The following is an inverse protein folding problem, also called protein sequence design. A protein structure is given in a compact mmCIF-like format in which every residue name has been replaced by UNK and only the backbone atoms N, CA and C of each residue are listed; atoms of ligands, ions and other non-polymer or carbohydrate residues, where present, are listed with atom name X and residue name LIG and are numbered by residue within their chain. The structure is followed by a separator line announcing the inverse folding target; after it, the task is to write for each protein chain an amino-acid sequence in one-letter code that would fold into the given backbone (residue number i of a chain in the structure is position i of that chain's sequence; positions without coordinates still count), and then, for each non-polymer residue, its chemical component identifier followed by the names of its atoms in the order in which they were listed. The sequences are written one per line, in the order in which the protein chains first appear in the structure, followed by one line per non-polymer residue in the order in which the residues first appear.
data_IF_728056252275
#
_entry.id   IF_728056252275
#
_cell.length_a   1.000
_cell.length_b   1.000
_cell.length_c   1.000
_cell.angle_alpha   90.00
_cell.angle_beta   90.00
_cell.angle_gamma   90.00
#
_symmetry.space_group_name_H-M   'P 1'
#
loop_
_entity.id
_entity.type
_entity.pdbx_description
1 polymer ?
#
# COMPACT_ATOMS: atom_id res chain seq x y z
N UNK A 1 -9.33 -2.78 62.77
CA UNK A 1 -9.61 -1.67 61.53
C UNK A 1 -9.39 -1.95 60.13
N UNK A 2 -10.16 -2.57 59.55
CA UNK A 2 -10.52 -2.91 58.45
C UNK A 2 -10.57 -1.83 57.42
N UNK A 3 -9.12 -1.24 56.60
CA UNK A 3 -9.25 -0.60 55.20
C UNK A 3 -9.38 -1.17 53.97
N UNK A 4 -10.61 -1.02 53.51
CA UNK A 4 -10.45 -1.58 52.13
C UNK A 4 -10.05 -0.35 50.72
N UNK A 5 -8.70 -0.91 50.39
CA UNK A 5 -8.46 -0.16 49.26
C UNK A 5 -9.67 -0.89 48.01
N UNK A 6 -10.32 -0.12 47.12
CA UNK A 6 -10.53 -0.22 45.97
C UNK A 6 -9.33 -0.09 44.85
N UNK A 7 -9.28 -1.53 44.06
CA UNK A 7 -8.74 -1.39 43.03
C UNK A 7 -8.96 -0.47 41.97
N UNK A 8 -9.22 0.39 41.00
CA UNK A 8 -9.70 0.96 39.87
C UNK A 8 -8.91 -0.07 38.67
N UNK A 9 -9.55 -0.73 38.26
CA UNK A 9 -9.25 -1.59 37.19
C UNK A 9 -9.30 -0.40 36.02
N UNK A 10 -7.83 -0.05 36.05
CA UNK A 10 -7.34 0.74 34.32
C UNK A 10 -7.50 -0.32 33.06
N UNK A 11 -8.65 -0.11 32.85
CA UNK A 11 -9.19 -0.43 31.28
C UNK A 11 -7.86 0.01 30.11
N UNK A 12 -7.04 -0.66 30.15
CA UNK A 12 -5.94 -0.43 28.98
C UNK A 12 -6.75 -0.96 27.98
N UNK A 13 -7.34 0.67 26.85
CA UNK A 13 -8.11 0.62 25.75
C UNK A 13 -6.83 0.03 24.75
N UNK A 14 -6.76 -1.39 24.58
CA UNK A 14 -5.36 -1.06 23.19
C UNK A 14 -6.13 -0.80 21.97
N UNK A 15 -5.68 0.40 21.63
CA UNK A 15 -6.03 0.12 19.98
C UNK A 15 -5.34 -0.44 19.33
N UNK A 16 -6.21 -1.43 18.89
CA UNK A 16 -5.81 -2.57 18.15
C UNK A 16 -5.97 -1.66 16.91
N UNK A 17 -4.66 -1.42 16.14
CA UNK A 17 -4.39 -1.24 14.84
C UNK A 17 -4.65 -2.91 13.98
N UNK A 18 -5.45 -2.48 13.36
CA UNK A 18 -6.25 -3.27 12.68
C UNK A 18 -5.59 -2.99 11.29
N UNK A 19 -4.07 -3.53 10.82
CA UNK A 19 -3.76 -3.57 9.63
C UNK A 19 -4.13 -4.77 9.06
N UNK A 20 -4.44 -4.44 7.37
CA UNK A 20 -5.56 -5.05 6.71
C UNK A 20 -4.43 -6.39 6.48
N UNK A 21 -4.78 -7.52 6.29
CA UNK A 21 -3.55 -9.29 5.87
C UNK A 21 -2.96 -8.44 4.39
N UNK A 22 -3.29 -7.65 4.02
CA UNK A 22 -3.10 -6.92 2.44
C UNK A 22 -1.72 -5.91 2.97
N UNK A 23 -2.38 -5.02 3.80
CA UNK A 23 -0.73 -3.95 3.54
C UNK A 23 0.48 -4.98 4.22
N UNK A 24 0.20 -5.96 5.91
CA UNK A 24 1.47 -7.00 6.03
C UNK A 24 1.75 -7.61 4.88
N UNK A 25 1.00 -8.37 3.51
CA UNK A 25 1.80 -8.86 2.68
C UNK A 25 2.30 -8.16 1.90
N UNK A 26 2.03 -7.04 1.46
CA UNK A 26 2.42 -6.27 0.79
C UNK A 26 4.10 -5.30 1.30
N UNK A 27 4.40 -4.96 2.49
CA UNK A 27 5.22 -4.91 3.57
C UNK A 27 6.37 -5.62 3.32
N UNK A 28 5.82 -7.55 3.62
CA UNK A 28 6.92 -8.77 3.71
C UNK A 28 7.51 -8.81 2.09
N UNK A 29 6.08 -8.07 0.98
CA UNK A 29 6.94 -8.56 -0.14
C UNK A 29 8.10 -7.41 -0.17
N UNK A 30 7.91 -6.09 -0.14
CA UNK A 30 8.61 -5.08 0.04
C UNK A 30 10.58 -5.29 0.37
N UNK A 31 10.14 -6.00 1.83
CA UNK A 31 11.04 -6.37 2.03
C UNK A 31 12.09 -7.83 1.64
N UNK A 32 10.83 -8.46 0.79
CA UNK A 32 12.21 -9.62 0.43
C UNK A 32 12.49 -8.67 -1.26
N UNK A 33 12.16 -8.16 -1.91
CA UNK A 33 12.13 -7.69 -3.07
C UNK A 33 13.51 -6.70 -3.04
N UNK A 34 13.12 -5.76 -2.19
CA UNK A 34 13.98 -4.35 -2.04
C UNK A 34 14.83 -4.45 -0.87
N UNK A 35 16.06 -5.11 -1.19
CA UNK A 35 16.56 -5.41 -0.23
C UNK A 35 17.64 -4.16 0.04
N UNK A 36 17.54 -3.76 1.70
CA UNK A 36 18.32 -3.01 1.71
C UNK A 36 19.78 -3.21 2.94
N UNK A 37 21.14 -2.56 2.37
CA UNK A 37 21.75 -3.29 3.23
C UNK A 37 21.98 -2.19 4.24
N UNK A 38 23.08 -2.24 5.72
CA UNK A 38 23.45 -0.92 6.70
C UNK A 38 22.76 0.02 6.24
N UNK A 39 22.42 0.76 6.84
CA UNK A 39 23.01 2.37 6.73
C UNK A 39 23.69 2.75 7.34
N UNK A 40 24.36 3.51 6.53
CA UNK A 40 25.85 3.79 6.96
C UNK A 40 25.96 5.15 6.75
N UNK A 41 26.38 5.46 8.06
CA UNK A 41 26.78 7.36 7.68
C UNK A 41 28.21 7.69 6.79
N UNK A 42 27.30 8.75 6.14
CA UNK A 42 28.26 9.13 4.99
C UNK A 42 29.38 9.79 5.91
N UNK A 43 28.78 11.36 5.89
CA UNK A 43 29.44 12.37 6.51
C UNK A 43 28.95 13.22 6.98
N UNK A 44 28.99 14.47 8.80
CA UNK A 44 28.03 15.36 9.05
C UNK A 44 29.26 16.21 8.69
N UNK A 45 28.63 17.19 7.55
CA UNK A 45 29.22 18.43 8.46
C UNK A 45 28.29 18.92 9.62
N UNK A 46 28.57 20.23 10.49
CA UNK A 46 28.56 20.13 11.77
C UNK A 46 26.49 20.55 11.69
N UNK A 47 26.08 20.45 10.59
CA UNK A 47 25.21 21.09 10.55
C UNK A 47 23.93 20.13 10.12
N UNK A 48 24.32 19.06 9.35
CA UNK A 48 23.41 18.03 8.39
C UNK A 48 23.75 16.23 9.32
N UNK A 49 22.87 15.47 9.04
CA UNK A 49 23.14 14.33 9.79
C UNK A 49 22.88 13.85 7.78
N UNK A 50 23.52 13.13 7.48
CA UNK A 50 23.55 13.02 5.96
C UNK A 50 24.33 10.87 6.18
N UNK A 51 23.50 10.66 5.57
CA UNK A 51 23.45 8.55 5.30
C UNK A 51 23.14 8.45 3.91
N UNK A 52 24.08 7.17 3.81
CA UNK A 52 23.66 6.14 2.61
C UNK A 52 23.36 5.04 3.18
N UNK A 53 22.33 4.35 2.53
CA UNK A 53 22.18 3.05 2.14
C UNK A 53 21.96 2.37 0.83
N UNK A 54 22.59 0.74 0.42
CA UNK A 54 22.72 0.40 -0.90
C UNK A 54 21.03 -0.06 -0.72
N UNK A 55 20.75 0.05 -1.86
CA UNK A 55 19.56 -0.47 -2.08
C UNK A 55 19.50 -1.17 -3.61
N UNK A 56 19.44 -2.20 -3.56
CA UNK A 56 19.13 -3.83 -4.80
C UNK A 56 17.79 -3.76 -4.83
N UNK A 57 17.65 -3.60 -6.22
CA UNK A 57 15.88 -4.04 -6.74
C UNK A 57 15.82 -5.20 -7.72
N UNK A 58 15.14 -6.28 -7.13
CA UNK A 58 14.81 -7.57 -7.24
C UNK A 58 13.79 -7.08 -8.11
N UNK A 59 12.81 -6.16 -8.21
CA UNK A 59 11.45 -6.17 -8.81
C UNK A 59 11.47 -6.15 -10.64
N UNK A 60 10.82 -6.68 -11.10
CA UNK A 60 10.83 -6.35 -13.21
C UNK A 60 10.51 -4.95 -12.91
N UNK A 61 10.38 -4.01 -12.67
CA UNK A 61 9.96 -2.75 -12.65
C UNK A 61 11.35 -2.28 -11.94
N UNK A 62 11.86 -0.77 -12.79
CA UNK A 62 12.05 0.15 -12.26
C UNK A 62 11.83 1.05 -11.51
N UNK A 63 12.70 1.39 -9.63
CA UNK A 63 12.16 2.30 -8.79
C UNK A 63 12.78 3.60 -9.11
N UNK A 64 11.74 4.49 -8.83
CA UNK A 64 12.50 5.96 -9.25
C UNK A 64 12.00 6.48 -7.79
N UNK A 65 11.54 6.11 -7.12
CA UNK A 65 11.73 6.84 -5.31
C UNK A 65 11.44 5.47 -4.52
N UNK A 66 11.54 5.76 -3.44
CA UNK A 66 11.27 5.33 -1.57
C UNK A 66 10.38 6.14 -0.89
N UNK A 67 9.38 5.65 -0.50
CA UNK A 67 8.65 6.05 0.47
C UNK A 67 8.50 5.90 1.76
N UNK A 68 8.80 6.47 2.98
CA UNK A 68 8.91 5.70 4.22
C UNK A 68 8.92 6.02 5.56
N UNK A 69 9.51 5.72 6.58
CA UNK A 69 9.49 6.75 7.44
C UNK A 69 11.20 6.72 7.81
N UNK A 70 11.55 7.14 8.74
CA UNK A 70 13.57 7.79 9.44
C UNK A 70 12.66 8.50 10.43
N UNK A 71 13.77 7.49 11.82
CA UNK A 71 13.89 7.88 13.10
C UNK A 71 15.16 8.32 13.54
N UNK A 72 16.06 9.49 13.06
CA UNK A 72 17.01 9.56 14.27
C UNK A 72 17.34 9.51 15.31
N UNK A 73 18.31 8.80 15.79
CA UNK A 73 18.49 8.86 17.06
C UNK A 73 19.93 8.30 17.65
N UNK A 74 20.33 8.98 18.91
CA UNK A 74 21.48 8.24 19.14
C UNK A 74 21.85 6.73 19.74
N UNK A 75 22.78 6.08 19.44
CA UNK A 75 22.62 4.64 19.27
C UNK A 75 22.41 4.54 20.95
N UNK A 76 21.61 3.26 21.20
CA UNK A 76 21.06 2.86 22.64
C UNK A 76 20.36 3.23 22.93
N UNK A 77 19.74 4.92 22.59
CA UNK A 77 18.43 5.58 23.37
C UNK A 77 17.46 5.01 22.69
N UNK A 78 16.10 4.59 23.51
CA UNK A 78 14.51 4.27 22.87
C UNK A 78 13.80 5.36 22.31
N UNK A 79 14.10 7.11 22.92
CA UNK A 79 13.34 7.79 21.93
C UNK A 79 14.50 8.80 21.06
N UNK A 80 13.68 8.57 19.84
CA UNK A 80 14.06 9.25 18.32
C UNK A 80 14.21 10.65 18.68
N UNK A 81 15.41 11.45 18.50
CA UNK A 81 15.55 13.07 18.69
C UNK A 81 14.82 13.42 17.55
N UNK A 82 14.43 12.77 16.38
CA UNK A 82 12.91 13.15 15.40
C UNK A 82 12.98 12.14 14.60
N UNK A 83 11.51 11.90 14.31
CA UNK A 83 10.83 10.83 13.39
C UNK A 83 10.45 11.94 12.25
N UNK A 84 10.87 11.03 10.95
CA UNK A 84 10.28 11.74 9.62
C UNK A 84 9.34 10.99 9.13
N UNK A 85 8.30 11.18 8.86
CA UNK A 85 6.95 9.89 8.52
C UNK A 85 6.66 10.64 6.99
N UNK A 86 6.69 9.65 6.23
CA UNK A 86 6.65 9.72 4.88
C UNK A 86 7.72 10.49 4.04
N UNK A 87 8.54 10.05 4.37
CA UNK A 87 9.87 10.90 3.48
C UNK A 87 10.08 10.17 2.43
N UNK A 88 9.52 10.95 1.26
CA UNK A 88 9.93 10.38 -0.15
C UNK A 88 11.15 10.56 -0.63
N UNK A 89 12.00 9.80 -0.96
CA UNK A 89 13.24 9.73 -1.29
C UNK A 89 13.07 9.23 -3.03
N UNK A 90 13.54 10.84 -3.62
CA UNK A 90 13.65 10.57 -5.00
C UNK A 90 14.51 9.97 -5.59
N UNK A 91 14.60 9.30 -6.47
CA UNK A 91 16.43 8.36 -6.90
C UNK A 91 16.18 8.88 -8.65
N UNK A 92 17.12 10.02 -8.78
CA UNK A 92 17.36 10.30 -10.41
C UNK A 92 18.46 9.47 -11.24
N UNK A 93 17.62 9.48 -11.88
CA UNK A 93 17.90 7.88 -12.99
C UNK A 93 16.85 6.55 -12.42
N UNK A 94 16.36 6.47 -11.37
CA UNK A 94 15.99 5.35 -10.57
C UNK A 94 17.16 4.06 -10.66
N UNK A 95 16.17 3.03 -10.36
CA UNK A 95 17.39 2.08 -9.93
C UNK A 95 16.76 0.60 -10.96
N UNK A 96 16.94 0.51 -11.87
CA UNK A 96 16.84 -0.72 -12.63
C UNK A 96 16.42 -1.81 -12.33
N UNK A 97 15.97 -2.93 -12.68
CA UNK A 97 15.60 -4.45 -12.36
C UNK A 97 17.09 -5.05 -12.35
N UNK A 98 17.40 -5.53 -10.96
CA UNK A 98 18.48 -6.09 -10.68
C UNK A 98 19.52 -5.02 -10.49
N UNK A 99 19.56 -3.70 -10.38
CA UNK A 99 20.69 -3.00 -10.06
C UNK A 99 20.53 -2.79 -8.61
N UNK A 100 21.66 -2.63 -8.24
CA UNK A 100 22.39 -1.69 -7.16
C UNK A 100 22.54 -0.17 -7.02
N UNK A 101 21.66 0.41 -6.34
CA UNK A 101 22.38 1.97 -6.19
C UNK A 101 22.45 2.52 -4.52
N UNK A 102 23.82 3.35 -4.39
CA UNK A 102 23.58 3.75 -3.13
C UNK A 102 22.81 5.30 -2.62
N UNK A 103 22.01 5.30 -2.01
CA UNK A 103 20.85 6.07 -2.03
C UNK A 103 21.21 6.80 -0.96
N UNK A 104 21.92 8.44 -1.07
CA UNK A 104 22.46 9.37 0.22
C UNK A 104 20.43 10.16 0.46
N UNK A 105 20.50 10.52 2.20
CA UNK A 105 18.99 11.06 2.37
C UNK A 105 19.99 11.36 3.97
N UNK A 106 18.98 13.04 4.06
CA UNK A 106 20.06 13.33 5.16
C UNK A 106 18.70 14.55 5.32
N UNK A 107 19.27 14.87 7.25
CA UNK A 107 17.90 15.97 7.89
C UNK A 107 18.91 16.89 8.67
N UNK A 108 18.33 18.07 8.76
CA UNK A 108 19.19 18.75 9.65
C UNK A 108 19.04 18.44 10.96
N UNK A 109 20.22 18.59 11.71
CA UNK A 109 20.53 17.73 12.61
C UNK A 109 20.49 19.20 13.47
N UNK A 110 19.09 18.79 14.62
CA UNK A 110 19.08 19.56 16.05
C UNK A 110 20.35 20.16 17.11
N UNK A 111 20.69 21.09 17.16
CA UNK A 111 21.80 21.47 18.07
C UNK A 111 22.24 20.74 19.66
N UNK A 112 21.44 19.99 19.87
CA UNK A 112 21.34 19.16 21.28
C UNK A 112 21.58 17.64 20.69
N UNK A 113 21.16 17.33 19.39
CA UNK A 113 21.36 15.97 19.31
C UNK A 113 22.99 15.32 19.51
N UNK A 114 23.38 14.12 19.97
CA UNK A 114 23.91 13.62 20.54
C UNK A 114 25.07 12.09 19.68
N UNK A 115 26.10 12.29 19.24
CA UNK A 115 27.21 11.35 18.83
C UNK A 115 27.03 9.86 19.68
N UNK A 116 27.34 8.63 18.72
CA UNK A 116 26.77 8.89 17.48
C UNK A 116 25.58 8.71 17.03
N UNK A 117 25.12 9.33 15.97
CA UNK A 117 24.10 9.28 15.47
C UNK A 117 23.45 8.37 14.45
N UNK A 118 22.27 6.96 14.60
CA UNK A 118 22.01 6.20 13.68
C UNK A 118 20.82 6.86 13.06
N UNK A 119 20.37 6.19 12.10
CA UNK A 119 19.32 6.02 11.59
C UNK A 119 18.90 5.04 10.79
N UNK A 120 17.16 4.78 11.99
CA UNK A 120 16.08 3.66 11.36
C UNK A 120 15.24 3.61 10.15
N UNK A 121 15.69 3.03 9.24
CA UNK A 121 15.09 3.28 7.61
C UNK A 121 13.43 2.04 8.21
N UNK A 122 12.46 2.82 7.77
CA UNK A 122 11.16 1.61 7.24
C UNK A 122 10.63 2.43 6.11
N UNK A 123 10.87 1.15 5.03
CA UNK A 123 10.32 1.92 3.74
C UNK A 123 8.95 1.06 3.86
N UNK A 124 7.92 1.79 3.47
CA UNK A 124 6.73 1.69 3.13
C UNK A 124 6.12 1.12 1.91
N UNK A 125 6.67 2.23 0.87
CA UNK A 125 6.28 1.61 -0.95
C UNK A 125 7.45 2.20 -1.90
N UNK A 126 7.57 1.67 -2.52
CA UNK A 126 8.57 2.10 -3.85
C UNK A 126 7.73 2.37 -4.75
N UNK A 127 8.34 3.10 -5.40
CA UNK A 127 7.29 4.43 -6.64
C UNK A 127 7.72 3.68 -8.00
N UNK A 128 7.27 3.11 -8.96
CA UNK A 128 7.21 3.14 -9.93
C UNK A 128 7.86 4.59 -11.42
N UNK A 129 8.57 4.59 -12.42
CA UNK A 129 8.91 5.04 -13.38
C UNK A 129 7.84 6.01 -13.80
N UNK A 130 6.18 5.45 -13.89
CA UNK A 130 5.14 6.27 -13.84
C UNK A 130 4.74 7.03 -12.66
N UNK A 131 5.17 7.23 -11.44
CA UNK A 131 4.99 7.71 -10.47
C UNK A 131 3.79 7.17 -9.64
N UNK A 132 3.47 5.56 -10.34
CA UNK A 132 2.54 4.31 -9.36
C UNK A 132 3.05 3.65 -8.22
N UNK A 133 2.20 3.95 -6.94
CA UNK A 133 2.50 2.72 -5.73
C UNK A 133 2.98 1.38 -6.43
N UNK A 134 4.32 0.57 -6.35
CA UNK A 134 4.37 -0.64 -6.53
C UNK A 134 3.81 -1.25 -5.49
N UNK A 135 3.92 -0.95 -4.28
CA UNK A 135 2.96 -1.73 -3.28
C UNK A 135 1.79 -2.45 -3.58
N UNK A 136 1.45 -1.47 -4.39
CA UNK A 136 -0.14 -1.20 -4.92
C UNK A 136 -0.07 -1.66 -6.20
N UNK A 137 0.76 -1.38 -6.99
CA UNK A 137 0.91 -2.59 -8.33
C UNK A 137 1.13 -3.98 -8.43
N UNK A 138 -0.11 -4.53 -9.54
CA UNK A 138 -0.67 -6.05 -9.63
C UNK A 138 0.66 -6.51 -10.52
N UNK A 139 2.00 -6.15 -9.94
CA UNK A 139 3.04 -6.88 -10.37
C UNK A 139 4.86 -6.56 -9.34
N UNK A 140 4.78 -5.45 -8.87
CA UNK A 140 5.94 -5.26 -7.97
C UNK A 140 5.62 -6.36 -6.62
N UNK A 141 4.27 -6.14 -6.04
CA UNK A 141 4.15 -6.75 -4.70
C UNK A 141 2.83 -6.74 -4.26
N UNK A 142 2.02 -7.26 -5.28
CA UNK A 142 0.19 -7.19 -5.03
C UNK A 142 0.95 -8.60 -4.44
N UNK A 143 -0.67 -8.76 -4.03
CA UNK A 143 -1.22 -10.42 -3.68
C UNK A 143 -0.80 -11.50 -4.86
N UNK A 144 -1.33 -12.32 -4.56
CA UNK A 144 -0.62 -13.67 -5.31
C UNK A 144 -1.18 -13.28 -6.56
N UNK A 145 -0.46 -13.00 -7.67
CA UNK A 145 -0.77 -12.66 -9.42
C UNK A 145 -2.00 -13.66 -9.37
N UNK A 146 -3.22 -12.41 -9.89
CA UNK A 146 -4.69 -12.51 -9.98
C UNK A 146 -4.77 -13.68 -11.10
N UNK A 147 -5.65 -14.56 -10.90
CA UNK A 147 -5.69 -15.90 -11.90
C UNK A 147 -5.79 -14.30 -13.51
N UNK A 148 -5.10 -14.66 -14.37
CA UNK A 148 -5.21 -13.95 -15.86
C UNK A 148 -6.50 -13.42 -16.26
N UNK A 149 -7.59 -14.79 -16.23
CA UNK A 149 -9.33 -14.73 -16.42
C UNK A 149 -9.88 -13.75 -15.43
N UNK A 150 -9.14 -13.94 -14.03
CA UNK A 150 -10.17 -12.96 -13.31
C UNK A 150 -10.12 -11.58 -13.38
N UNK A 151 -8.17 -11.29 -13.83
CA UNK A 151 -7.66 -10.12 -14.49
C UNK A 151 -8.35 -9.62 -15.83
N UNK A 152 -8.55 -10.44 -16.45
CA UNK A 152 -9.61 -9.82 -18.09
C UNK A 152 -11.08 -9.32 -17.61
N UNK A 153 -11.78 -9.92 -16.40
CA UNK A 153 -12.75 -9.89 -16.40
C UNK A 153 -12.99 -8.38 -15.49
N UNK A 154 -11.98 -8.25 -14.62
CA UNK A 154 -11.61 -7.16 -13.80
C UNK A 154 -11.70 -6.07 -14.73
N UNK A 155 -10.80 -6.29 -15.55
CA UNK A 155 -10.19 -5.08 -16.62
C UNK A 155 -11.60 -4.74 -17.12
N UNK A 156 -12.36 -5.39 -17.95
CA UNK A 156 -13.63 -5.52 -19.16
C UNK A 156 -14.53 -4.87 -17.84
N UNK A 157 -14.95 -4.93 -16.39
CA UNK A 157 -15.99 -4.63 -15.86
C UNK A 157 -15.51 -3.36 -15.33
N UNK A 158 -14.33 -2.82 -15.42
CA UNK A 158 -13.86 -1.33 -14.57
C UNK A 158 -14.32 -0.58 -15.35
N UNK A 159 -14.18 -0.92 -16.77
CA UNK A 159 -15.04 0.38 -17.95
C UNK A 159 -16.35 0.83 -17.38
N UNK A 160 -16.83 0.10 -16.68
CA UNK A 160 -18.49 0.06 -16.00
C UNK A 160 -18.64 0.66 -14.99
N UNK A 161 -17.33 0.90 -14.37
CA UNK A 161 -17.27 1.04 -12.89
C UNK A 161 -17.61 2.41 -12.51
N UNK A 162 -18.45 2.84 -11.65
CA UNK A 162 -18.93 4.21 -11.65
C UNK A 162 -18.47 4.42 -10.14
N UNK A 163 -17.26 5.44 -10.01
CA UNK A 163 -17.04 6.23 -8.69
C UNK A 163 -17.38 7.42 -8.27
N UNK A 164 -17.97 7.81 -7.25
CA UNK A 164 -18.13 8.86 -7.20
C UNK A 164 -17.22 9.50 -5.99
N UNK A 165 -16.14 10.23 -6.41
CA UNK A 165 -15.10 10.48 -5.90
C UNK A 165 -15.30 11.61 -4.78
N UNK A 166 -16.38 12.10 -4.57
CA UNK A 166 -16.43 12.97 -3.00
C UNK A 166 -17.38 11.92 -2.18
N UNK A 167 -17.60 10.64 -2.64
CA UNK A 167 -18.59 9.60 -1.16
C UNK A 167 -17.60 8.86 -0.67
N UNK A 168 -18.08 8.66 0.68
CA UNK A 168 -17.44 7.88 1.36
C UNK A 168 -16.69 6.15 0.50
N UNK A 169 -17.26 5.96 -0.66
CA UNK A 169 -17.56 4.65 -1.23
C UNK A 169 -16.05 4.81 -1.76
N UNK A 170 -15.36 6.12 -2.59
CA UNK A 170 -14.62 6.20 -2.78
C UNK A 170 -13.30 5.95 -2.00
N UNK A 171 -13.27 5.87 -1.02
CA UNK A 171 -12.00 5.13 -0.26
C UNK A 171 -12.33 3.68 0.55
N UNK A 172 -13.15 2.87 -0.10
CA UNK A 172 -13.38 1.39 0.03
C UNK A 172 -12.92 0.71 -1.35
N UNK A 173 -11.68 -0.15 -0.98
CA UNK A 173 -11.58 -1.06 -1.69
C UNK A 173 -12.63 -2.80 -1.19
N UNK A 174 -13.38 -3.23 -2.71
CA UNK A 174 -14.04 -4.66 -2.47
C UNK A 174 -13.81 -5.51 -2.91
N UNK A 175 -13.73 -6.89 -2.50
CA UNK A 175 -13.21 -8.00 -3.39
C UNK A 175 -14.52 -8.79 -2.66
N UNK A 176 -14.96 -9.29 -4.54
CA UNK A 176 -15.99 -9.93 -4.87
C UNK A 176 -15.60 -11.24 -5.25
N UNK A 177 -16.62 -12.54 -4.78
CA UNK A 177 -16.83 -13.90 -5.75
C UNK A 177 -17.57 -13.27 -6.71
N UNK A 178 -17.61 -13.84 -7.77
CA UNK A 178 -18.63 -14.11 -8.97
C UNK A 178 -18.46 -15.37 -9.71
N UNK A 179 -19.66 -15.84 -9.76
CA UNK A 179 -19.80 -17.22 -10.53
C UNK A 179 -19.60 -16.76 -12.23
N UNK A 180 -19.25 -17.26 -13.13
CA UNK A 180 -19.13 -16.56 -14.62
C UNK A 180 -19.57 -18.19 -15.17
N UNK A 181 -20.88 -18.43 -16.09
CA UNK A 181 -21.05 -19.09 -16.93
C UNK A 181 -21.50 -18.72 -18.04
N UNK A 182 -20.89 -19.37 -19.53
CA UNK A 182 -20.77 -18.70 -20.69
C UNK A 182 -20.66 -16.87 -20.62
N UNK A 183 -19.87 -16.87 -20.12
CA UNK A 183 -19.17 -15.24 -19.99
C UNK A 183 -20.21 -14.38 -19.63
N UNK A 184 -21.16 -14.76 -18.39
CA UNK A 184 -22.38 -14.23 -18.00
C UNK A 184 -22.42 -14.16 -16.74
N UNK A 185 -22.25 -12.91 -15.90
CA UNK A 185 -21.85 -12.97 -14.19
C UNK A 185 -23.80 -13.41 -13.79
N UNK A 186 -23.42 -14.11 -12.80
CA UNK A 186 -24.75 -14.71 -11.97
C UNK A 186 -25.29 -13.69 -11.26
N UNK A 187 -26.50 -13.42 -10.60
CA UNK A 187 -27.07 -12.36 -10.40
C UNK A 187 -26.50 -12.56 -8.62
N UNK A 188 -26.07 -13.22 -8.13
CA UNK A 188 -25.72 -13.29 -6.57
C UNK A 188 -24.15 -13.07 -6.91
N UNK A 189 -23.80 -12.10 -6.21
CA UNK A 189 -21.74 -12.31 -6.09
C UNK A 189 -21.62 -12.05 -4.80
N UNK A 190 -20.88 -12.64 -4.04
CA UNK A 190 -20.86 -12.97 -2.55
C UNK A 190 -19.83 -12.07 -2.55
N UNK A 191 -19.72 -10.99 -1.22
CA UNK A 191 -18.55 -9.95 -0.47
C UNK A 191 -17.71 -10.98 -0.16
N UNK A 192 -16.37 -10.84 -0.60
CA UNK A 192 -15.14 -11.32 0.11
C UNK A 192 -15.00 -10.82 1.57
N UNK A 193 -14.34 -9.20 1.25
CA UNK A 193 -13.98 -8.52 1.86
C UNK A 193 -13.82 -7.05 1.18
N UNK A 194 -13.85 -5.98 2.44
CA UNK A 194 -14.38 -4.68 2.23
C UNK A 194 -13.02 -4.17 3.02
N UNK A 195 -12.62 -3.30 2.41
CA UNK A 195 -11.21 -2.46 3.59
C UNK A 195 -11.13 -0.97 2.95
N UNK A 196 -11.51 -0.38 4.21
CA UNK A 196 -11.37 1.19 4.23
C UNK A 196 -12.85 1.36 4.43
N UNK A 197 -13.19 2.67 4.58
CA UNK A 197 -14.81 2.98 4.86
C UNK A 197 -15.28 2.70 5.99
N UNK A 198 -16.72 2.91 6.38
CA UNK A 198 -17.37 2.07 7.12
C UNK A 198 -18.29 1.68 6.00
N UNK A 199 -18.97 0.53 7.30
CA UNK A 199 -20.01 -0.79 6.59
C UNK A 199 -21.47 -0.22 5.74
N UNK A 200 -21.58 1.20 5.79
CA UNK A 200 -22.54 2.03 4.82
C UNK A 200 -21.53 1.97 3.74
N UNK A 201 -20.23 2.75 3.77
CA UNK A 201 -19.60 2.75 2.27
C UNK A 201 -19.07 1.42 2.03
N UNK A 202 -18.54 0.51 2.60
CA UNK A 202 -18.75 -1.04 2.05
C UNK A 202 -19.97 -1.44 1.13
N UNK A 203 -21.43 -1.44 1.89
CA UNK A 203 -22.16 -1.79 0.76
C UNK A 203 -22.61 -1.39 -0.35
N UNK A 204 -22.29 0.67 -0.12
CA UNK A 204 -22.21 0.90 -1.34
C UNK A 204 -21.53 0.84 -2.75
N UNK A 205 -20.07 0.86 -1.95
CA UNK A 205 -19.35 0.26 -3.16
C UNK A 205 -19.61 -1.19 -3.62
N UNK A 206 -20.38 -2.42 -2.72
CA UNK A 206 -20.13 -3.47 -3.45
C UNK A 206 -21.44 -3.35 -4.25
N UNK A 207 -22.42 -2.49 -3.82
CA UNK A 207 -23.38 -2.35 -4.81
C UNK A 207 -23.44 -1.63 -6.74
N UNK A 208 -21.88 -0.63 -5.99
CA UNK A 208 -21.27 -0.38 -7.26
C UNK A 208 -20.47 -1.03 -8.28
N UNK A 209 -20.02 -1.85 -7.35
CA UNK A 209 -19.38 -3.02 -8.15
C UNK A 209 -20.22 -4.45 -8.70
N UNK A 210 -21.51 -4.55 -8.00
CA UNK A 210 -22.46 -5.76 -8.71
C UNK A 210 -22.62 -4.57 -10.24
N UNK A 211 -22.94 -3.65 -10.04
CA UNK A 211 -23.95 -2.72 -10.93
C UNK A 211 -22.71 -2.67 -12.34
N UNK A 212 -21.13 -2.83 -11.87
CA UNK A 212 -20.42 -2.57 -12.94
C UNK A 212 -20.16 -4.13 -13.62
N UNK A 213 -20.18 -4.88 -13.03
CA UNK A 213 -20.31 -6.61 -13.46
C UNK A 213 -21.45 -6.17 -14.73
N UNK A 214 -22.61 -6.24 -13.80
CA UNK A 214 -24.11 -6.59 -15.29
C UNK A 214 -24.05 -5.33 -15.80
N UNK A 215 -23.70 -4.33 -15.88
CA UNK A 215 -23.77 -3.44 -17.07
C UNK A 215 -22.46 -3.73 -17.89
N UNK A 216 -20.86 -3.98 -17.61
CA UNK A 216 -20.17 -4.41 -18.68
C UNK A 216 -20.45 -5.61 -19.62
N UNK A 217 -21.59 -6.38 -18.62
CA UNK A 217 -21.12 -7.92 -19.29
C UNK A 217 -21.95 -8.19 -20.65
N UNK A 218 -22.45 -7.13 -21.38
CA UNK A 218 -23.06 -7.34 -22.78
C UNK A 218 -23.44 -8.50 -23.20
N UNK A 219 -23.26 -8.75 -24.12
CA UNK A 219 -22.88 -10.44 -24.59
C UNK A 219 -22.70 -11.36 -23.82
N UNK A 220 -21.53 -10.80 -23.28
CA UNK A 220 -20.27 -12.08 -22.16
C UNK A 220 -18.90 -11.33 -22.14
N UNK A 221 -18.39 -11.96 -20.88
CA UNK A 221 -17.04 -11.67 -20.99
C UNK A 221 -16.16 -12.69 -21.63
N UNK A 222 -14.99 -12.65 -22.16
CA UNK A 222 -13.91 -13.21 -22.49
C UNK A 222 -13.12 -14.37 -21.48
N UNK A 223 -13.93 -14.72 -20.93
CA UNK A 223 -13.52 -15.64 -19.74
C UNK A 223 -14.32 -16.85 -19.59
N UNK A 224 -13.54 -17.76 -19.14
CA UNK A 224 -14.03 -19.67 -18.86
C UNK A 224 -14.88 -18.98 -18.16
N UNK A 225 -16.03 -20.65 -17.45
CA UNK A 225 -16.85 -20.66 -16.59
C UNK A 225 -16.20 -21.10 -15.72
N UNK A 226 -16.20 -20.69 -14.43
CA UNK A 226 -15.73 -20.30 -12.88
C UNK A 226 -16.50 -19.60 -12.10
N UNK A 227 -15.36 -19.31 -10.66
CA UNK A 227 -15.67 -18.78 -9.89
C UNK A 227 -14.29 -18.25 -9.63
N UNK A 228 -14.89 -17.08 -9.90
CA UNK A 228 -13.42 -15.63 -10.03
C UNK A 228 -13.34 -14.75 -8.52
N UNK A 229 -12.57 -13.92 -7.84
CA UNK A 229 -12.20 -12.92 -6.94
C UNK A 229 -11.43 -12.45 -7.20
N UNK A 230 -12.00 -11.03 -7.31
CA UNK A 230 -11.43 -10.11 -8.13
C UNK A 230 -11.99 -8.52 -7.02
N UNK A 231 -11.00 -7.93 -7.02
CA UNK A 231 -10.30 -6.55 -6.24
C UNK A 231 -10.65 -5.64 -7.01
N UNK A 232 -11.75 -4.18 -6.53
CA UNK A 232 -12.18 -3.15 -7.01
C UNK A 232 -11.34 -2.27 -6.16
N UNK A 233 -10.60 -1.39 -6.75
CA UNK A 233 -9.84 -0.32 -5.71
C UNK A 233 -9.93 0.48 -6.55
N UNK A 234 -10.54 1.89 -5.46
CA UNK A 234 -10.86 3.16 -6.36
C UNK A 234 -9.42 3.91 -6.87
N UNK A 235 -8.09 3.41 -6.72
CA UNK A 235 -6.81 3.78 -7.70
C UNK A 235 -6.31 2.91 -8.59
N UNK A 236 -7.35 1.65 -8.51
CA UNK A 236 -7.22 0.73 -9.49
C UNK A 236 -8.00 1.18 -10.79
N UNK A 237 -8.47 2.85 -11.38
CA UNK A 237 -8.95 3.24 -12.56
C UNK A 237 -7.61 3.61 -13.42
N UNK A 238 -6.97 2.68 -14.07
CA UNK A 238 -6.30 3.23 -15.61
C UNK A 238 -7.12 3.77 -16.21
N UNK A 239 -7.70 5.14 -16.61
CA UNK A 239 -7.98 5.76 -17.44
C UNK A 239 -9.19 6.29 -17.55
N UNK A 240 -9.89 6.35 -16.62
CA UNK A 240 -11.39 7.13 -16.39
C UNK A 240 -11.60 8.47 -16.51
N UNK A 241 -10.92 9.18 -17.11
CA UNK A 241 -11.33 10.68 -17.07
C UNK A 241 -12.37 10.98 -16.76
N UNK A 242 -12.98 12.23 -16.30
CA UNK A 242 -14.20 13.27 -15.62
C UNK A 242 -14.97 13.20 -17.62
N UNK A 243 -15.92 12.42 -17.50
CA UNK A 243 -17.12 13.04 -18.48
C UNK A 243 -17.93 13.88 -17.65
N UNK A 244 -17.49 15.13 -17.69
CA UNK A 244 -18.38 16.55 -17.79
C UNK A 244 -19.51 16.19 -18.48
N UNK A 245 -20.50 16.11 -17.78
CA UNK A 245 -21.98 16.20 -18.98
C UNK A 245 -21.47 18.19 -19.17
#
# INVERSE_FOLDING_TARGET
MRIQFLSAAVVLCSAIVSASSAEVSVTECLRDTIEIDQVRRDAANGVTADYALSVTNHLDVAIAALEGEVAYRTEGRSVPWKTERRVRVPIPGGIEPGETRDIHFGTKRGQDWVEPLVADVVIHDAIGPDGASLALSAGACSAPAMNPEAQALLEAASKCWVVDVGGAAANVSITVGVTVAQGRVGRELLLVSAGGGDELAAETAFQNVRRALLRCQGDGYLVDDGLYEITFSPRSTLGAGPRLN
#
